data_IF_335594031826
#
_entry.id   IF_335594031826
#
_cell.length_a   1.000
_cell.length_b   1.000
_cell.length_c   1.000
_cell.angle_alpha   90.00
_cell.angle_beta   90.00
_cell.angle_gamma   90.00
#
_symmetry.space_group_name_H-M   'P 1'
#
loop_
_entity.id
_entity.type
_entity.pdbx_description
1 polymer ?
#
# COMPACT_ATOMS: atom_id res chain seq x y z
N UNK A 1 20.45 -3.59 -1.39
CA UNK A 1 19.53 -3.34 -2.11
C UNK A 1 18.44 -3.51 -0.86
N UNK A 2 17.43 -1.86 -1.96
CA UNK A 2 15.63 -2.10 -1.04
C UNK A 2 15.05 -2.23 -2.56
N UNK A 3 13.83 -2.53 -1.75
CA UNK A 3 12.49 -2.22 -2.91
C UNK A 3 11.40 -1.40 -3.09
N UNK A 4 11.23 -0.37 -3.89
CA UNK A 4 10.50 0.37 -3.76
C UNK A 4 9.39 -0.16 -4.69
N UNK A 5 8.10 0.13 -3.76
CA UNK A 5 6.81 -0.80 -3.44
C UNK A 5 5.95 0.66 -3.53
N UNK A 6 4.65 0.00 -4.20
CA UNK A 6 3.42 1.29 -3.72
C UNK A 6 2.69 0.68 -2.93
N UNK A 7 2.07 1.05 -2.17
CA UNK A 7 0.74 0.59 -1.16
C UNK A 7 -0.31 1.31 -1.19
N UNK A 8 -1.33 0.99 -2.00
CA UNK A 8 -3.11 1.72 -1.91
C UNK A 8 -3.87 1.59 -0.56
N UNK A 9 -3.99 2.55 0.45
CA UNK A 9 -4.34 2.48 1.58
C UNK A 9 -5.72 2.09 1.43
N UNK A 10 -6.47 2.36 0.78
CA UNK A 10 -7.81 1.22 0.68
C UNK A 10 -8.35 0.25 -0.21
N UNK A 11 -6.81 -0.34 -0.40
CA UNK A 11 -6.88 -1.78 -0.56
C UNK A 11 -6.03 -2.85 0.91
N UNK A 12 -5.51 -1.86 1.61
CA UNK A 12 -5.01 -2.00 3.16
C UNK A 12 -6.15 -2.38 4.28
N UNK A 13 -6.32 -3.24 4.48
CA UNK A 13 -7.53 -3.75 5.92
C UNK A 13 -6.66 -3.35 7.18
N UNK A 14 -5.74 -3.40 7.26
CA UNK A 14 -4.80 -3.21 8.45
C UNK A 14 -4.02 -2.03 8.14
N UNK A 15 -3.68 -0.86 8.67
CA UNK A 15 -2.70 0.10 8.38
C UNK A 15 -1.23 -0.10 8.62
N UNK A 16 -1.22 -0.83 9.99
CA UNK A 16 -0.23 -1.30 11.09
C UNK A 16 0.98 -1.58 10.36
N UNK A 17 0.64 -2.19 8.92
CA UNK A 17 2.15 -2.49 7.85
C UNK A 17 2.81 -1.35 7.99
N UNK A 18 1.96 -0.20 7.67
CA UNK A 18 2.81 1.44 6.84
C UNK A 18 3.75 1.23 8.54
N UNK A 19 3.66 0.89 9.31
CA UNK A 19 4.61 1.94 10.50
C UNK A 19 5.81 0.97 10.38
N UNK A 20 5.76 -0.26 9.67
CA UNK A 20 6.55 -1.03 9.20
C UNK A 20 8.28 -0.56 8.40
N UNK A 21 7.73 0.06 7.61
CA UNK A 21 7.90 0.57 6.22
C UNK A 21 8.49 1.83 6.20
N UNK A 22 9.19 2.62 5.05
CA UNK A 22 9.71 3.78 5.37
C UNK A 22 8.56 4.46 3.89
N UNK A 23 7.83 5.06 4.44
CA UNK A 23 7.16 6.32 3.43
C UNK A 23 8.02 7.53 2.69
N UNK A 24 8.10 7.19 1.67
CA UNK A 24 9.22 8.08 0.90
C UNK A 24 8.53 9.08 0.43
N UNK A 25 7.36 8.88 0.06
CA UNK A 25 5.95 9.96 -0.64
C UNK A 25 4.52 9.22 -1.09
N UNK A 26 4.30 10.58 -0.73
CA UNK A 26 2.35 9.90 -0.59
C UNK A 26 1.78 11.00 -1.88
N UNK A 27 1.08 10.01 -2.71
CA UNK A 27 0.48 10.51 -4.08
C UNK A 27 -1.47 10.15 -3.47
N UNK A 28 -1.81 11.40 -3.48
CA UNK A 28 -3.56 11.15 -3.53
C UNK A 28 -4.22 11.54 -4.77
N UNK A 29 -4.75 10.67 -5.12
CA UNK A 29 -5.99 11.01 -6.35
C UNK A 29 -6.95 10.78 -6.46
N UNK A 30 -7.88 11.57 -6.86
CA UNK A 30 -9.44 11.17 -6.61
C UNK A 30 -10.25 10.62 -7.79
N UNK A 31 -10.88 9.91 -6.80
CA UNK A 31 -11.98 8.87 -8.25
C UNK A 31 -12.40 9.28 -9.27
N UNK A 32 -12.38 9.60 -10.31
CA UNK A 32 -13.03 10.58 -11.60
C UNK A 32 -14.25 9.52 -11.82
N UNK A 33 -15.01 9.96 -12.53
CA UNK A 33 -16.42 9.10 -12.99
C UNK A 33 -15.88 8.06 -14.12
N UNK A 34 -14.68 7.89 -14.66
CA UNK A 34 -14.27 7.32 -15.76
C UNK A 34 -13.17 5.78 -14.70
N UNK A 35 -13.31 5.62 -13.60
CA UNK A 35 -12.85 4.72 -12.39
C UNK A 35 -13.62 3.77 -12.63
N UNK A 36 -13.65 2.54 -12.47
CA UNK A 36 -15.16 1.51 -12.56
C UNK A 36 -14.78 1.30 -10.78
N UNK A 37 -14.48 2.36 -10.18
CA UNK A 37 -14.47 1.72 -8.39
C UNK A 37 -14.98 2.70 -7.83
N UNK A 38 -16.67 2.51 -8.02
CA UNK A 38 -17.44 3.55 -7.55
C UNK A 38 -17.38 3.76 -6.17
N UNK A 39 -17.06 2.95 -5.27
CA UNK A 39 -17.05 3.01 -3.51
C UNK A 39 -15.75 3.41 -3.26
N UNK A 40 -14.95 3.68 -4.07
CA UNK A 40 -13.41 4.64 -3.65
C UNK A 40 -13.46 6.26 -4.20
N UNK A 41 -13.52 6.89 -3.12
CA UNK A 41 -13.58 8.30 -3.28
C UNK A 41 -12.63 9.29 -3.89
N UNK A 42 -11.14 8.13 -3.41
CA UNK A 42 -10.11 8.56 -3.49
C UNK A 42 -8.64 7.38 -3.29
N UNK A 43 -8.18 7.23 -3.88
CA UNK A 43 -6.76 6.74 -4.41
C UNK A 43 -6.19 7.28 -3.63
N UNK A 44 -5.31 6.89 -2.54
CA UNK A 44 -3.71 7.28 -1.44
C UNK A 44 -2.95 5.93 -1.62
N UNK A 45 -1.96 6.75 -2.39
CA UNK A 45 -0.92 5.67 -3.07
C UNK A 45 0.43 6.35 -1.77
N UNK A 46 0.67 5.59 -1.58
CA UNK A 46 2.00 5.57 -0.28
C UNK A 46 3.21 4.50 -1.66
N UNK A 47 4.56 5.51 -2.00
CA UNK A 47 5.47 4.94 -2.58
C UNK A 47 6.59 4.57 -0.91
N UNK A 48 6.63 3.48 -0.67
CA UNK A 48 7.20 2.77 0.88
C UNK A 48 8.81 2.20 0.00
N UNK A 49 9.76 2.49 0.73
CA UNK A 49 11.03 1.50 0.36
C UNK A 49 10.97 0.81 1.75
N UNK A 50 11.51 -0.46 1.55
CA UNK A 50 11.56 -1.64 2.42
C UNK A 50 12.74 -2.35 1.86
N UNK A 51 14.29 -2.43 2.91
CA UNK A 51 15.11 -3.17 2.82
C UNK A 51 14.85 -4.23 2.58
N UNK A 52 15.88 -4.90 1.78
CA UNK A 52 15.35 -6.42 1.48
C UNK A 52 15.01 -7.42 2.34
N UNK A 53 15.69 -7.11 3.41
CA UNK A 53 16.14 -8.21 4.66
C UNK A 53 14.41 -8.26 4.99
N UNK A 54 13.51 -7.57 5.49
CA UNK A 54 11.96 -6.97 6.06
C UNK A 54 11.17 -7.45 4.66
N UNK A 55 11.38 -6.57 3.77
CA UNK A 55 10.43 -7.43 2.49
C UNK A 55 9.75 -8.56 2.58
N UNK A 56 10.33 -9.41 3.19
CA UNK A 56 10.02 -10.94 3.26
C UNK A 56 8.83 -11.05 4.70
N UNK A 57 9.32 -9.98 5.67
CA UNK A 57 8.41 -10.33 6.89
C UNK A 57 7.08 -9.27 6.13
N UNK A 58 7.04 -8.03 5.58
CA UNK A 58 5.98 -7.20 5.12
C UNK A 58 5.30 -8.11 4.37
N UNK A 59 5.53 -8.98 3.09
CA UNK A 59 4.82 -9.53 2.55
C UNK A 59 4.17 -10.85 3.13
N UNK A 60 5.10 -11.44 3.75
CA UNK A 60 3.86 -12.45 4.94
C UNK A 60 2.78 -11.76 5.39
N UNK A 61 3.34 -10.31 6.38
CA UNK A 61 2.14 -9.76 6.90
C UNK A 61 1.22 -9.23 5.95
N UNK A 62 1.18 -9.06 4.86
CA UNK A 62 -0.07 -8.59 3.74
C UNK A 62 -0.74 -9.75 2.95
N UNK A 63 0.14 -10.60 3.02
CA UNK A 63 -0.40 -12.02 2.69
C UNK A 63 -1.60 -12.69 3.58
N UNK A 64 -1.13 -12.46 4.91
CA UNK A 64 -1.93 -13.42 5.74
C UNK A 64 -3.63 -12.07 6.39
N UNK A 65 -3.17 -10.80 5.47
CA UNK A 65 -4.27 -10.05 5.34
C UNK A 65 -5.01 -9.92 4.39
N UNK A 66 -5.09 -10.85 2.97
CA UNK A 66 -6.05 -11.15 1.88
C UNK A 66 -6.38 -12.53 2.22
N UNK A 67 -7.94 -12.05 2.59
CA UNK A 67 -8.52 -13.37 2.85
C UNK A 67 -9.20 -13.78 1.24
N UNK A 68 -9.41 -15.01 0.65
CA UNK A 68 -10.02 -15.36 -0.53
C UNK A 68 -11.17 -15.05 -0.67
#
# INVERSE_FOLDING_TARGET
MNYEGIIIEESLEDKDVLKDVEIVNTKIEFVTEGHKTPWVKQWTMYTVNVAKERAKDVAEKLRNRCQE
#
